data_IF_743069850796
#
_entry.id   IF_743069850796
#
_cell.length_a   1.000
_cell.length_b   1.000
_cell.length_c   1.000
_cell.angle_alpha   90.00
_cell.angle_beta   90.00
_cell.angle_gamma   90.00
#
_symmetry.space_group_name_H-M   'P 1'
#
loop_
_entity.id
_entity.type
_entity.pdbx_description
1 polymer ?
#
# COMPACT_ATOMS: atom_id res chain seq x y z
N UNK A 1 -11.06 -1.59 -29.26
CA UNK A 1 -11.68 -0.70 -28.69
C UNK A 1 -9.91 -0.02 -27.64
N UNK A 2 -10.04 1.03 -27.67
CA UNK A 2 -8.76 1.59 -27.33
C UNK A 2 -9.37 1.50 -25.71
N UNK A 3 -8.15 1.54 -24.84
CA UNK A 3 -8.80 1.15 -22.99
C UNK A 3 -7.78 3.13 -22.78
N UNK A 4 -8.96 3.25 -22.17
CA UNK A 4 -9.01 4.98 -21.34
C UNK A 4 -7.69 4.47 -20.18
N UNK A 5 -7.17 5.65 -20.25
CA UNK A 5 -6.01 4.93 -19.04
C UNK A 5 -5.94 6.63 -18.40
N UNK A 6 -5.39 6.37 -17.31
CA UNK A 6 -5.13 7.35 -16.45
C UNK A 6 -3.78 7.40 -15.71
N UNK A 7 -3.19 8.67 -15.77
CA UNK A 7 -1.49 7.96 -15.42
C UNK A 7 -0.82 9.04 -13.86
N UNK A 8 -1.09 8.70 -13.03
CA UNK A 8 0.61 9.33 -11.81
C UNK A 8 1.59 9.11 -11.75
N UNK A 9 2.35 9.76 -13.05
CA UNK A 9 3.64 9.31 -12.67
C UNK A 9 4.61 10.80 -13.17
N UNK A 10 4.25 11.91 -12.28
CA UNK A 10 4.51 13.26 -12.30
C UNK A 10 6.46 13.44 -13.38
N UNK A 11 6.45 13.98 -14.46
CA UNK A 11 7.93 14.09 -14.80
C UNK A 11 8.32 12.54 -15.54
N UNK A 12 8.09 11.60 -15.20
CA UNK A 12 8.52 9.91 -15.06
C UNK A 12 8.90 10.18 -17.24
N UNK A 13 10.01 9.60 -17.19
CA UNK A 13 9.91 9.45 -19.24
C UNK A 13 8.81 8.58 -19.41
N UNK A 14 8.93 7.08 -18.31
CA UNK A 14 7.77 6.16 -18.76
C UNK A 14 6.38 6.87 -19.59
N UNK A 15 5.82 7.42 -18.58
CA UNK A 15 4.72 8.26 -18.58
C UNK A 15 4.77 9.43 -20.23
N UNK A 16 5.92 10.00 -20.33
CA UNK A 16 6.21 10.73 -21.29
C UNK A 16 6.18 9.87 -23.10
N UNK A 17 6.94 8.47 -22.78
CA UNK A 17 6.92 7.99 -23.65
C UNK A 17 5.32 7.24 -24.23
N UNK A 18 4.72 6.94 -22.82
CA UNK A 18 3.19 6.25 -22.99
C UNK A 18 2.22 7.10 -23.78
N UNK A 19 2.55 8.45 -23.07
CA UNK A 19 1.36 9.43 -24.14
C UNK A 19 1.83 9.55 -25.42
N UNK A 20 2.97 9.86 -25.55
CA UNK A 20 3.74 9.70 -26.92
C UNK A 20 3.01 8.80 -27.87
N UNK A 21 3.12 7.35 -27.34
CA UNK A 21 3.01 6.42 -28.29
C UNK A 21 1.51 6.31 -28.47
N UNK A 22 1.01 6.76 -27.71
CA UNK A 22 -0.71 6.67 -27.15
C UNK A 22 -1.11 7.89 -28.58
N UNK A 23 -0.61 9.03 -28.64
CA UNK A 23 -1.08 10.02 -29.28
C UNK A 23 -0.52 9.81 -31.00
N UNK A 24 0.37 9.23 -31.28
CA UNK A 24 1.01 8.12 -31.94
C UNK A 24 -0.28 7.01 -32.53
N UNK A 25 -0.90 6.59 -32.45
CA UNK A 25 -1.79 5.69 -32.44
C UNK A 25 -0.92 4.11 -32.53
N UNK A 26 0.37 4.30 -31.94
CA UNK A 26 1.25 2.95 -31.36
C UNK A 26 0.47 1.56 -31.01
N UNK A 27 -0.13 2.40 -29.99
CA UNK A 27 -0.64 1.32 -28.93
C UNK A 27 -2.23 1.80 -28.65
N UNK A 28 -2.86 0.16 -28.41
CA UNK A 28 -4.09 0.46 -28.23
C UNK A 28 -5.04 1.04 -27.09
N UNK A 29 -4.16 1.84 -26.43
CA UNK A 29 -4.41 2.82 -25.39
C UNK A 29 -5.12 4.31 -26.16
N UNK A 30 -5.50 5.24 -24.78
CA UNK A 30 -5.91 6.32 -24.78
C UNK A 30 -5.31 6.72 -23.40
N UNK A 31 -4.61 8.20 -23.32
CA UNK A 31 -4.09 8.48 -21.87
C UNK A 31 -5.55 9.99 -21.88
N UNK A 32 -5.96 9.81 -20.79
CA UNK A 32 -7.04 10.86 -20.52
C UNK A 32 -6.86 11.84 -19.91
N UNK A 33 -6.01 11.62 -18.41
CA UNK A 33 -5.43 12.76 -17.83
C UNK A 33 -4.64 12.12 -17.38
N UNK A 34 -3.14 12.78 -16.67
CA UNK A 34 -1.91 12.97 -16.04
C UNK A 34 -2.23 13.72 -14.91
N UNK A 35 -2.63 12.98 -13.77
CA UNK A 35 -2.99 12.93 -12.64
C UNK A 35 -1.59 13.66 -11.89
N UNK A 36 -1.32 14.72 -10.99
CA UNK A 36 -0.05 15.25 -10.26
C UNK A 36 -0.14 14.69 -9.10
N UNK A 37 -1.23 14.13 -8.38
CA UNK A 37 -1.35 13.27 -7.03
C UNK A 37 -2.47 12.58 -7.12
N UNK A 38 -2.38 11.84 -6.28
CA UNK A 38 -3.53 11.00 -5.52
C UNK A 38 -5.02 11.68 -5.68
N UNK A 39 -5.19 12.58 -5.62
CA UNK A 39 -6.35 13.55 -5.30
C UNK A 39 -6.26 13.82 -6.23
N UNK A 40 -5.91 14.25 -7.34
CA UNK A 40 -6.14 14.58 -9.09
C UNK A 40 -6.59 12.94 -9.74
N UNK A 41 -6.38 12.16 -9.51
CA UNK A 41 -6.65 10.43 -9.73
C UNK A 41 -7.87 9.79 -9.26
N UNK A 42 -7.86 10.49 -7.90
CA UNK A 42 -9.35 10.21 -7.54
C UNK A 42 -10.78 10.74 -7.71
N UNK A 43 -10.55 12.05 -8.14
CA UNK A 43 -11.27 12.85 -8.51
C UNK A 43 -11.56 12.21 -10.27
N UNK A 44 -10.43 12.05 -10.96
CA UNK A 44 -10.94 11.31 -12.70
C UNK A 44 -11.77 9.79 -11.92
N UNK A 45 -11.28 8.91 -11.26
CA UNK A 45 -11.87 7.85 -10.21
C UNK A 45 -13.57 7.92 -10.53
N UNK A 46 -13.62 8.99 -9.32
CA UNK A 46 -14.93 9.28 -9.08
C UNK A 46 -15.88 9.86 -10.66
N UNK A 47 -15.42 10.44 -11.57
CA UNK A 47 -15.99 10.84 -12.85
C UNK A 47 -16.39 9.54 -13.47
N UNK A 48 -15.74 8.16 -13.33
CA UNK A 48 -15.85 7.35 -14.15
C UNK A 48 -15.32 7.20 -15.87
N UNK A 49 -14.14 8.07 -16.00
CA UNK A 49 -14.21 8.78 -17.56
C UNK A 49 -12.67 7.11 -18.22
N UNK A 50 -12.33 6.73 -16.99
CA UNK A 50 -11.16 5.91 -17.20
C UNK A 50 -11.11 4.66 -16.64
N UNK A 51 -10.74 3.58 -17.26
CA UNK A 51 -10.61 2.09 -16.90
C UNK A 51 -9.40 1.65 -16.31
N UNK A 52 -8.39 2.37 -16.44
CA UNK A 52 -7.15 1.29 -15.82
C UNK A 52 -6.31 2.98 -15.06
N UNK A 53 -5.48 3.18 -14.20
CA UNK A 53 -4.61 3.99 -13.40
C UNK A 53 -3.43 3.46 -13.68
N UNK A 54 -2.09 4.10 -14.38
CA UNK A 54 -1.25 3.43 -14.82
C UNK A 54 -0.08 4.74 -13.49
N UNK A 55 0.22 4.38 -12.20
CA UNK A 55 0.87 4.82 -11.34
C UNK A 55 2.14 4.59 -10.77
N UNK A 56 2.49 5.64 -10.38
CA UNK A 56 4.32 5.15 -10.25
C UNK A 56 4.40 4.77 -9.08
N UNK A 57 5.23 4.31 -8.51
CA UNK A 57 5.58 3.47 -7.18
C UNK A 57 6.24 4.43 -5.90
N UNK A 58 6.69 5.52 -6.23
CA UNK A 58 6.94 6.93 -5.47
C UNK A 58 5.76 7.96 -5.46
N UNK A 59 4.75 7.59 -6.09
CA UNK A 59 3.34 8.54 -5.81
C UNK A 59 2.79 8.87 -4.46
N UNK A 60 2.90 9.90 -4.14
CA UNK A 60 3.18 10.76 -2.44
C UNK A 60 1.43 9.74 -2.18
N UNK A 61 1.35 9.09 -0.40
CA UNK A 61 0.12 9.07 -0.13
C UNK A 61 -0.90 7.85 -1.29
N UNK A 62 -0.06 6.71 -1.90
CA UNK A 62 -0.32 5.49 -2.68
C UNK A 62 -0.13 4.43 -1.50
N UNK A 63 -1.66 4.22 -0.96
CA UNK A 63 -1.89 2.81 -0.14
C UNK A 63 -3.00 2.26 -0.01
N UNK A 64 -3.34 1.25 0.93
CA UNK A 64 -3.87 0.03 0.54
C UNK A 64 -5.43 0.92 0.67
N UNK A 65 -5.81 1.69 1.44
CA UNK A 65 -6.80 2.79 1.06
C UNK A 65 -7.27 3.57 0.07
N UNK A 66 -5.88 3.85 -0.42
CA UNK A 66 -6.49 4.38 -2.05
C UNK A 66 -6.73 3.14 -2.82
N UNK A 67 -5.78 2.77 -2.75
CA UNK A 67 -6.47 1.45 -3.65
C UNK A 67 -7.83 0.45 -3.55
N UNK A 68 -7.99 0.63 -3.03
CA UNK A 68 -9.53 0.29 -2.08
C UNK A 68 -10.64 1.16 -2.91
N UNK A 69 -10.37 2.17 -2.74
CA UNK A 69 -11.15 3.43 -3.27
C UNK A 69 -11.32 3.54 -5.13
N UNK A 70 -9.82 3.41 -5.48
CA UNK A 70 -9.68 3.65 -6.46
C UNK A 70 -10.49 2.40 -7.38
N UNK A 71 -9.90 0.90 -7.17
CA UNK A 71 -10.75 -0.20 -7.21
C UNK A 71 -12.52 0.37 -6.65
N UNK A 72 -13.21 0.45 -5.74
CA UNK A 72 -14.69 0.52 -5.61
C UNK A 72 -15.23 1.93 -6.93
N UNK A 73 -14.18 2.18 -7.38
CA UNK A 73 -14.56 3.36 -8.27
C UNK A 73 -14.55 2.58 -10.07
N UNK A 74 -14.36 1.72 -9.67
CA UNK A 74 -14.15 0.71 -11.16
C UNK A 74 -12.82 1.00 -12.11
N UNK A 75 -12.18 1.39 -11.34
CA UNK A 75 -10.43 1.71 -11.83
C UNK A 75 -9.47 0.48 -11.18
N UNK A 76 -9.12 -0.10 -12.39
CA UNK A 76 -8.00 -1.05 -12.24
C UNK A 76 -6.55 -0.31 -12.39
N UNK A 77 -5.86 -1.18 -11.44
CA UNK A 77 -5.04 -0.09 -11.02
C UNK A 77 -3.15 -1.08 -11.21
N UNK A 78 -2.19 -0.71 -12.38
CA UNK A 78 -1.10 -0.81 -13.05
C UNK A 78 -0.10 0.30 -12.13
N UNK A 79 0.80 -0.60 -11.03
CA UNK A 79 2.27 -0.03 -10.25
C UNK A 79 3.14 -0.13 -11.33
N UNK A 80 4.27 1.42 -11.16
CA UNK A 80 5.33 1.16 -11.98
C UNK A 80 6.28 1.75 -11.24
N UNK A 81 7.25 0.73 -10.71
CA UNK A 81 8.38 0.60 -10.29
C UNK A 81 9.42 0.73 -11.06
N UNK A 82 10.74 1.29 -10.34
CA UNK A 82 11.87 1.67 -10.98
C UNK A 82 12.88 0.33 -11.28
N UNK A 83 13.37 0.35 -12.91
CA UNK A 83 13.91 -1.10 -12.72
C UNK A 83 14.96 -0.80 -11.88
N UNK A 84 15.10 -2.40 -11.59
CA UNK A 84 16.31 -3.06 -10.70
C UNK A 84 16.04 -2.31 -9.49
N UNK A 85 14.84 -1.58 -8.73
CA UNK A 85 14.21 -1.02 -7.34
C UNK A 85 13.83 -2.21 -7.18
N UNK A 86 14.45 -3.19 -6.43
CA UNK A 86 13.04 -4.42 -5.84
C UNK A 86 12.45 -3.93 -5.00
N UNK A 87 12.88 -2.92 -3.80
CA UNK A 87 11.68 -2.58 -2.52
C UNK A 87 10.92 -1.67 -3.02
N UNK A 88 11.03 -0.41 -4.59
CA UNK A 88 9.53 -0.41 -5.09
C UNK A 88 8.65 -1.71 -5.69
N UNK A 89 9.38 -2.71 -6.08
CA UNK A 89 8.54 -3.10 -6.84
C UNK A 89 7.58 -4.45 -5.49
N UNK A 90 8.53 -4.55 -4.30
CA UNK A 90 8.03 -5.03 -3.13
C UNK A 90 7.28 -4.83 -2.26
N UNK A 91 7.27 -3.10 -2.72
CA UNK A 91 6.19 -2.24 -1.84
C UNK A 91 5.09 -2.27 -2.70
N UNK A 92 4.70 -1.97 -3.85
CA UNK A 92 3.71 -2.04 -4.86
C UNK A 92 2.77 -3.55 -4.67
N UNK A 93 3.75 -4.74 -4.61
CA UNK A 93 3.03 -6.10 -4.28
C UNK A 93 2.47 -6.06 -3.05
N UNK A 94 3.29 -5.89 -1.97
CA UNK A 94 2.79 -5.53 -0.54
C UNK A 94 1.50 -4.40 0.08
N UNK A 95 1.26 -3.54 -1.18
CA UNK A 95 -0.06 -2.38 -1.17
C UNK A 95 -1.14 -4.10 -1.80
N UNK A 96 -1.17 -4.57 -2.54
CA UNK A 96 -2.06 -5.70 -3.36
C UNK A 96 -2.24 -5.43 -4.46
N UNK A 97 -1.26 -4.99 -5.11
CA UNK A 97 -1.18 -4.63 -6.86
C UNK A 97 -0.74 -5.98 -7.63
N UNK A 98 -1.28 -6.36 -7.88
CA UNK A 98 -1.08 -7.48 -9.07
C UNK A 98 -0.24 -7.51 -10.56
N UNK A 99 -0.61 -6.47 -10.44
CA UNK A 99 0.10 -5.99 -12.29
C UNK A 99 0.98 -4.75 -11.40
N UNK A 100 2.65 -5.23 -12.07
CA UNK A 100 3.56 -4.19 -11.76
C UNK A 100 4.47 -4.13 -13.14
N UNK A 101 4.90 -2.56 -13.73
CA UNK A 101 5.52 -3.11 -14.72
C UNK A 101 6.33 -1.91 -13.75
N UNK A 102 7.82 -1.91 -14.81
CA UNK A 102 8.86 -1.29 -14.79
C UNK A 102 8.96 0.33 -15.55
N UNK A 103 9.85 1.26 -15.26
CA UNK A 103 9.73 2.60 -15.89
C UNK A 103 10.85 2.16 -17.22
N UNK A 104 11.35 0.91 -17.32
CA UNK A 104 12.41 0.56 -18.60
C UNK A 104 11.50 0.00 -19.37
N UNK A 105 10.18 -0.56 -19.02
CA UNK A 105 9.22 -1.31 -19.81
C UNK A 105 9.02 -0.31 -21.26
N UNK A 106 8.63 -0.79 -22.31
CA UNK A 106 8.03 0.07 -23.37
C UNK A 106 6.77 -0.03 -23.52
N UNK A 107 6.41 1.05 -24.11
CA UNK A 107 4.98 1.48 -23.85
C UNK A 107 3.74 0.71 -24.33
N UNK A 108 3.96 -0.16 -25.61
CA UNK A 108 2.89 -1.42 -25.73
C UNK A 108 2.66 -2.72 -24.48
N UNK A 109 3.92 -2.70 -23.91
CA UNK A 109 3.84 -3.68 -22.31
C UNK A 109 3.13 -2.97 -21.42
N UNK A 110 2.99 -1.35 -20.95
CA UNK A 110 2.41 -0.94 -20.22
C UNK A 110 1.04 -1.27 -20.43
N UNK A 111 0.68 -0.73 -22.03
CA UNK A 111 -0.33 -1.34 -22.34
C UNK A 111 -1.04 -2.69 -22.08
N UNK A 112 -0.30 -3.66 -22.41
CA UNK A 112 -0.64 -4.93 -22.13
C UNK A 112 -0.94 -5.36 -20.74
N UNK A 113 -0.31 -4.83 -19.73
CA UNK A 113 -0.47 -5.15 -18.56
C UNK A 113 -2.02 -4.23 -17.95
N UNK A 114 -1.94 -2.84 -18.48
CA UNK A 114 -3.43 -2.24 -18.14
C UNK A 114 -4.53 -3.48 -18.46
N UNK A 115 -4.12 -4.24 -19.77
CA UNK A 115 -5.32 -4.89 -20.52
C UNK A 115 -5.39 -6.16 -19.44
N UNK A 116 -4.61 -6.48 -19.05
CA UNK A 116 -4.49 -7.40 -18.11
C UNK A 116 -4.99 -7.33 -17.04
N UNK A 117 -4.47 -6.13 -16.20
CA UNK A 117 -5.60 -5.62 -15.13
C UNK A 117 -6.79 -5.53 -15.29
N UNK A 118 -7.37 -5.04 -16.63
CA UNK A 118 -8.56 -4.54 -16.69
C UNK A 118 -9.68 -5.85 -16.85
N UNK A 119 -8.69 -7.00 -17.49
CA UNK A 119 -9.45 -8.24 -17.60
C UNK A 119 -9.45 -9.00 -16.29
N UNK A 120 -8.54 -8.59 -15.22
CA UNK A 120 -8.46 -9.17 -14.02
C UNK A 120 -10.48 -9.19 -13.09
N UNK A 121 -10.43 -7.18 -13.12
CA UNK A 121 -11.14 -6.68 -12.62
C UNK A 121 -12.85 -7.25 -13.55
N UNK A 122 -12.48 -8.18 -14.28
CA UNK A 122 -14.14 -7.91 -15.28
C UNK A 122 -14.51 -10.12 -14.93
N UNK A 123 -13.23 -10.15 -14.15
CA UNK A 123 -13.86 -12.12 -13.59
C UNK A 123 -13.77 -11.97 -12.79
N UNK A 124 -15.19 -12.15 -11.55
CA UNK A 124 -15.91 -12.59 -10.90
C UNK A 124 -15.42 -13.70 -10.00
N UNK A 125 -14.52 -14.10 -10.49
CA UNK A 125 -14.05 -15.78 -10.10
C UNK A 125 -12.90 -15.50 -8.83
N UNK A 126 -12.62 -14.32 -8.29
CA UNK A 126 -11.30 -14.33 -7.46
C UNK A 126 -11.60 -13.74 -6.54
N UNK A 127 -13.09 -13.80 -5.58
CA UNK A 127 -13.20 -13.10 -4.36
C UNK A 127 -12.44 -12.82 -3.50
N UNK A 128 -11.52 -11.46 -3.15
CA UNK A 128 -10.34 -11.25 -2.86
C UNK A 128 -10.86 -12.37 -1.73
N UNK A 129 -9.79 -13.03 -1.06
CA UNK A 129 -10.09 -13.64 0.47
C UNK A 129 -11.03 -13.06 1.28
N UNK A 130 -12.19 -13.33 1.59
CA UNK A 130 -12.40 -12.85 2.58
C UNK A 130 -12.18 -12.22 3.67
N UNK A 131 -11.71 -11.01 4.17
CA UNK A 131 -10.81 -10.51 5.38
C UNK A 131 -10.99 -12.06 5.93
N UNK A 132 -9.83 -12.67 5.62
CA UNK A 132 -9.33 -13.38 6.20
C UNK A 132 -9.90 -13.94 7.59
N UNK A 133 -10.06 -14.82 8.28
CA UNK A 133 -9.72 -15.88 9.66
C UNK A 133 -8.22 -15.53 10.14
N UNK A 134 -8.47 -14.42 10.61
CA UNK A 134 -6.82 -13.94 11.06
C UNK A 134 -6.09 -15.66 10.89
N UNK A 135 -4.89 -15.21 10.24
CA UNK A 135 -4.40 -16.92 10.29
C UNK A 135 -4.74 -17.61 11.48
N UNK A 136 -5.15 -18.69 11.59
CA UNK A 136 -5.54 -19.28 12.62
C UNK A 136 -3.31 -19.34 13.40
N UNK A 137 -2.96 -18.53 13.92
CA UNK A 137 -1.37 -19.12 14.65
C UNK A 137 -1.98 -20.25 15.06
N UNK A 138 -0.77 -21.74 14.51
CA UNK A 138 -0.76 -22.78 15.08
C UNK A 138 -0.78 -22.47 16.58
N UNK A 139 -2.05 -23.26 17.61
CA UNK A 139 -2.12 -23.12 18.57
C UNK A 139 -0.52 -23.05 19.35
N UNK A 140 0.10 -22.03 19.42
CA UNK A 140 1.04 -21.97 20.33
C UNK A 140 0.59 -22.43 21.79
N UNK A 141 0.84 -23.35 22.49
CA UNK A 141 0.23 -23.80 23.51
C UNK A 141 1.21 -22.85 24.21
N UNK A 142 0.15 -22.04 24.60
CA UNK A 142 0.74 -20.88 25.56
C UNK A 142 1.21 -21.21 26.20
N UNK A 143 2.83 -20.91 26.60
CA UNK A 143 3.20 -20.79 27.77
C UNK A 143 2.75 -20.65 28.99
N UNK A 144 2.00 -21.03 30.06
CA UNK A 144 1.11 -20.60 30.93
C UNK A 144 1.58 -18.93 31.59
N UNK A 145 1.44 -18.08 31.22
CA UNK A 145 1.56 -16.90 31.90
C UNK A 145 1.34 -16.93 33.16
N UNK A 146 2.30 -17.67 34.31
CA UNK A 146 1.50 -17.03 35.28
C UNK A 146 1.09 -15.38 35.81
N UNK A 147 -0.35 -15.32 36.06
CA UNK A 147 -0.47 -14.13 36.49
C UNK A 147 0.13 -13.76 37.82
N UNK A 148 1.49 -12.79 37.78
CA UNK A 148 1.91 -12.69 39.49
C UNK A 148 1.26 -11.42 39.94
N UNK A 149 0.53 -11.48 40.59
CA UNK A 149 -0.45 -10.18 41.57
C UNK A 149 -1.71 -10.02 40.77
N UNK A 150 -2.66 -8.94 40.97
CA UNK A 150 -3.75 -8.83 41.01
C UNK A 150 -4.49 -9.16 39.79
N UNK A 151 -4.27 -9.58 38.62
CA UNK A 151 -4.08 -10.00 37.32
C UNK A 151 -4.68 -9.45 36.32
N UNK A 152 -4.87 -8.18 36.35
CA UNK A 152 -5.74 -7.34 35.85
C UNK A 152 -4.02 -7.06 34.27
N UNK A 153 -4.70 -7.12 33.38
CA UNK A 153 -3.78 -6.90 32.06
C UNK A 153 -4.53 -6.06 31.31
N UNK A 154 -3.67 -4.53 31.06
CA UNK A 154 -4.03 -3.67 30.43
C UNK A 154 -3.49 -3.58 29.25
N UNK A 155 -4.88 -3.85 27.78
CA UNK A 155 -4.11 -3.42 26.53
C UNK A 155 -4.75 -1.98 26.51
N UNK A 156 -3.50 -0.69 25.85
CA UNK A 156 -3.70 0.11 25.24
C UNK A 156 -3.16 0.43 24.26
N UNK A 157 -4.34 0.99 23.44
CA UNK A 157 -4.29 1.69 21.60
C UNK A 157 -3.94 2.84 21.80
N UNK A 158 -2.86 3.08 21.24
CA UNK A 158 -2.18 4.72 20.79
C UNK A 158 -3.15 4.75 19.19
N UNK A 159 -3.80 5.31 18.96
CA UNK A 159 -4.50 5.65 17.48
C UNK A 159 -4.49 6.86 17.40
N UNK A 160 -4.52 7.59 16.00
CA UNK A 160 -4.51 9.01 15.81
C UNK A 160 -4.96 8.68 14.31
N UNK A 161 -5.21 9.82 13.19
CA UNK A 161 -5.25 10.20 12.44
C UNK A 161 -4.15 10.19 11.28
N UNK A 162 -4.07 9.76 10.41
CA UNK A 162 -2.69 9.30 9.33
C UNK A 162 -1.75 11.02 9.27
N UNK A 163 -0.37 10.83 9.52
CA UNK A 163 0.24 11.75 9.65
C UNK A 163 0.29 12.67 11.23
N UNK A 164 -0.63 12.35 11.89
CA UNK A 164 -0.15 12.98 13.47
C UNK A 164 0.43 12.87 13.94
N UNK A 165 1.57 13.83 14.51
CA UNK A 165 3.09 13.72 14.98
C UNK A 165 2.44 13.02 16.36
N UNK A 166 3.33 12.48 16.78
CA UNK A 166 3.58 12.27 18.24
C UNK A 166 3.07 11.20 18.49
N UNK A 167 2.17 10.17 18.27
CA UNK A 167 1.40 8.56 18.06
C UNK A 167 2.84 7.87 18.41
N UNK A 168 4.23 7.78 17.96
CA UNK A 168 5.35 6.65 18.24
C UNK A 168 5.21 7.76 19.55
N UNK A 169 5.80 8.62 19.63
CA UNK A 169 6.17 8.88 20.91
C UNK A 169 5.34 9.20 22.08
N UNK A 170 4.05 9.16 22.03
CA UNK A 170 3.42 8.51 22.67
C UNK A 170 3.18 7.14 23.28
N UNK A 171 2.99 6.23 22.78
CA UNK A 171 3.45 4.68 22.42
C UNK A 171 4.57 4.21 23.56
N UNK A 172 5.14 4.82 23.12
CA UNK A 172 6.97 4.46 23.23
C UNK A 172 7.22 5.19 24.66
N UNK A 173 6.98 6.94 25.10
CA UNK A 173 6.51 6.62 26.88
C UNK A 173 5.81 6.50 27.26
N UNK A 174 4.74 6.36 26.89
CA UNK A 174 3.44 4.67 27.94
C UNK A 174 4.27 3.74 28.23
N UNK A 175 5.20 3.27 27.06
CA UNK A 175 5.65 1.67 27.29
C UNK A 175 6.66 1.96 28.53
N UNK A 176 7.57 2.84 28.70
CA UNK A 176 8.27 3.11 28.94
C UNK A 176 8.22 3.69 30.81
N UNK A 177 7.10 4.16 30.93
CA UNK A 177 6.61 4.88 32.32
C UNK A 177 6.01 3.54 33.35
N UNK A 178 5.16 2.79 31.88
CA UNK A 178 4.57 0.97 32.55
C UNK A 178 5.48 0.72 33.18
N UNK A 179 6.62 0.05 32.53
CA UNK A 179 7.67 -0.82 32.51
C UNK A 179 8.67 -0.06 33.89
N UNK A 180 8.75 1.51 33.53
CA UNK A 180 9.66 1.82 35.24
C UNK A 180 8.46 1.60 36.35
N UNK A 181 7.09 1.57 36.20
CA UNK A 181 6.34 1.54 37.44
C UNK A 181 6.46 -0.04 37.80
N UNK A 182 7.13 -1.20 37.22
CA UNK A 182 7.67 -2.91 37.62
C UNK A 182 6.35 -3.21 36.44
N UNK A 183 5.61 -3.11 35.66
CA UNK A 183 4.79 -3.61 35.28
C UNK A 183 5.80 -4.50 33.87
N UNK A 184 5.32 -5.27 33.53
CA UNK A 184 5.87 -6.40 32.39
C UNK A 184 5.08 -6.00 30.58
N UNK A 185 5.67 -5.01 30.04
CA UNK A 185 5.45 -4.45 29.25
C UNK A 185 5.58 -4.93 27.09
N UNK A 186 4.71 -5.08 26.54
CA UNK A 186 4.66 -5.56 25.00
C UNK A 186 4.67 -4.39 24.29
N UNK A 187 5.22 -3.78 23.79
CA UNK A 187 4.79 -2.54 22.67
C UNK A 187 4.96 -3.27 21.42
N UNK A 188 3.81 -3.47 20.68
CA UNK A 188 3.44 -3.82 19.21
C UNK A 188 3.21 -2.41 18.91
N UNK A 189 4.11 -2.35 17.43
CA UNK A 189 3.79 -1.56 16.09
C UNK A 189 3.05 -2.64 15.28
N UNK A 190 1.91 -1.95 15.02
CA UNK A 190 1.02 -2.24 14.01
C UNK A 190 0.89 -1.99 12.85
N UNK A 191 1.64 -0.39 13.00
CA UNK A 191 1.60 0.29 11.48
C UNK A 191 3.01 -0.50 11.14
N UNK A 192 2.61 -1.37 9.85
CA UNK A 192 3.59 -2.04 8.67
C UNK A 192 4.04 -1.39 7.69
N UNK A 193 3.75 0.00 8.11
CA UNK A 193 4.60 1.11 7.04
C UNK A 193 5.49 1.51 7.24
N UNK A 194 5.71 1.73 8.91
CA UNK A 194 6.42 2.88 9.40
C UNK A 194 7.41 2.19 10.36
N UNK A 195 8.33 1.82 10.69
CA UNK A 195 9.20 1.37 11.55
C UNK A 195 9.57 2.06 12.93
N UNK A 196 8.45 2.29 13.43
CA UNK A 196 8.34 3.42 14.85
C UNK A 196 9.64 2.37 15.75
N UNK A 197 9.61 0.64 15.64
CA UNK A 197 10.57 0.41 16.41
C UNK A 197 12.05 0.33 16.18
N UNK A 198 12.22 1.24 15.14
CA UNK A 198 13.44 1.72 14.93
C UNK A 198 14.04 2.94 15.47
N UNK A 199 12.99 3.57 15.67
CA UNK A 199 13.50 5.10 16.67
C UNK A 199 13.70 4.32 18.01
N UNK A 200 13.20 3.35 18.46
CA UNK A 200 13.51 3.11 20.03
C UNK A 200 14.34 2.85 20.36
N UNK A 201 15.71 2.68 20.12
CA UNK A 201 17.00 2.33 20.19
C UNK A 201 16.99 1.75 21.47
N UNK A 202 16.38 0.48 21.66
CA UNK A 202 16.23 -0.67 22.48
C UNK A 202 17.07 -1.58 22.10
N UNK A 203 18.11 -1.51 23.41
CA UNK A 203 19.84 -2.27 23.76
C UNK A 203 18.93 -3.45 24.33
N UNK A 204 18.93 -4.61 23.27
CA UNK A 204 18.61 -6.02 24.27
C UNK A 204 20.03 -5.98 25.08
N UNK A 205 19.81 -6.32 26.46
CA UNK A 205 20.05 -7.02 27.48
C UNK A 205 19.89 -8.09 27.74
N UNK A 206 20.87 -9.04 26.93
CA UNK A 206 20.26 -10.48 27.04
C UNK A 206 21.06 -11.01 28.32
N UNK A 207 20.25 -11.47 29.68
CA UNK A 207 20.98 -12.20 30.51
C UNK A 207 20.99 -13.66 30.55
#
# INVERSE_FOLDING_TARGET
>A
MKVRLVTAGVGAAWEAALVQACQAGQVGAQVLHRCYDLGDLLAVAAAGQAEVAVVAAGTRWLDRDALARLAAAGLAVVGVAAAGDEDSERRLRQLGLLHVAFDSDPPDALVDRAHAALAAESDPAEEPPAPGEAPVLPDHEGVPVQPDGDGRRIVAAVWGPKGGPGRTTVAVNLAFEAAAGGGEVLLVDADTYGGAVAHANIQQHHR
#
